data_IF_311499894528
#
_entry.id   IF_311499894528
#
_cell.length_a   1.000
_cell.length_b   1.000
_cell.length_c   1.000
_cell.angle_alpha   90.00
_cell.angle_beta   90.00
_cell.angle_gamma   90.00
#
_symmetry.space_group_name_H-M   'P 1'
#
loop_
_entity.id
_entity.type
_entity.pdbx_description
1 polymer ?
#
# COMPACT_ATOMS: atom_id res chain seq x y z
N UNK A 1 10.81 -4.38 7.92
CA UNK A 1 10.31 -4.75 7.28
C UNK A 1 10.13 -3.20 6.68
N UNK A 2 10.21 -3.00 5.67
CA UNK A 2 10.68 -1.86 4.57
C UNK A 2 9.22 -1.33 3.80
N UNK A 3 8.90 0.01 4.00
CA UNK A 3 7.68 0.69 2.97
C UNK A 3 8.17 0.41 1.87
N UNK A 4 7.03 -0.15 0.65
CA UNK A 4 7.21 -0.33 -0.52
C UNK A 4 6.14 0.02 -0.94
N UNK A 5 4.95 0.29 -0.40
CA UNK A 5 4.22 1.32 -1.39
C UNK A 5 3.32 2.20 -0.23
N UNK A 6 3.04 3.18 -0.89
CA UNK A 6 2.36 4.28 0.35
C UNK A 6 1.44 4.76 -1.16
N UNK A 7 -0.19 4.87 -0.61
CA UNK A 7 -1.06 5.18 -1.66
C UNK A 7 -1.77 6.00 -0.76
N UNK A 8 -2.48 7.41 -1.03
CA UNK A 8 -3.77 8.23 -0.66
C UNK A 8 -4.92 7.76 -1.48
N UNK A 9 -6.11 7.63 -0.35
CA UNK A 9 -6.97 7.51 -1.17
C UNK A 9 -7.95 8.96 -0.99
N UNK A 10 -8.91 9.34 -2.03
CA UNK A 10 -9.39 10.71 -2.23
C UNK A 10 -10.70 10.48 -2.00
N UNK A 11 -11.65 11.82 -1.81
CA UNK A 11 -13.04 11.95 -1.58
C UNK A 11 -13.17 11.36 -0.10
N UNK A 12 -12.39 11.45 0.59
CA UNK A 12 -12.65 11.35 2.24
C UNK A 12 -12.96 10.29 2.16
N UNK A 13 -12.37 9.06 0.95
CA UNK A 13 -12.33 7.42 1.02
C UNK A 13 -11.58 6.87 2.32
N UNK A 14 -12.19 6.10 3.04
CA UNK A 14 -11.11 5.44 4.09
C UNK A 14 -11.22 4.03 3.72
N UNK A 15 -10.22 3.18 3.68
CA UNK A 15 -10.26 1.62 4.24
C UNK A 15 -10.03 0.94 5.21
N UNK A 16 -10.80 0.35 5.73
CA UNK A 16 -10.08 -0.41 6.89
C UNK A 16 -8.85 -1.37 6.95
N UNK A 17 -7.91 -1.30 8.02
CA UNK A 17 -6.62 -1.52 8.31
C UNK A 17 -7.21 -3.09 7.94
N UNK A 18 -7.95 -4.01 8.27
CA UNK A 18 -7.81 -5.50 7.94
C UNK A 18 -8.04 -5.41 6.47
N UNK A 19 -9.27 -5.44 6.07
CA UNK A 19 -9.21 -5.63 4.94
C UNK A 19 -8.38 -5.07 3.80
N UNK A 20 -7.62 -3.59 3.80
CA UNK A 20 -5.84 -3.28 3.45
C UNK A 20 -4.86 -4.57 4.12
N UNK A 21 -4.82 -5.15 4.96
CA UNK A 21 -4.24 -6.27 5.43
C UNK A 21 -3.77 -7.31 4.69
N UNK A 22 -5.06 -7.53 4.59
CA UNK A 22 -5.59 -9.07 3.63
C UNK A 22 -5.11 -9.13 2.24
N UNK A 23 -5.78 -7.69 1.48
CA UNK A 23 -5.31 -7.48 -0.01
C UNK A 23 -3.84 -7.29 -0.28
N UNK A 24 -3.03 -6.80 0.83
CA UNK A 24 -1.39 -6.01 0.74
C UNK A 24 -0.50 -8.11 0.75
N UNK A 25 -1.46 -8.85 1.77
CA UNK A 25 -0.72 -10.07 2.17
C UNK A 25 -1.14 -10.91 0.76
N UNK A 26 -2.26 -11.09 0.07
CA UNK A 26 -2.32 -11.70 -0.42
C UNK A 26 -1.69 -11.40 -2.02
N UNK A 27 -1.51 -9.79 -2.45
CA UNK A 27 -0.94 -8.99 -3.39
C UNK A 27 0.85 -9.79 -3.35
N UNK A 28 1.42 -9.63 -1.85
CA UNK A 28 2.78 -9.56 -1.63
C UNK A 28 3.04 -11.34 -1.83
N UNK A 29 2.15 -12.28 -1.36
CA UNK A 29 2.38 -13.47 -1.04
C UNK A 29 3.30 -13.96 0.32
N UNK A 30 2.99 -12.79 0.78
CA UNK A 30 4.07 -12.84 2.42
C UNK A 30 3.55 -12.49 3.23
N UNK A 31 3.58 -13.91 4.34
CA UNK A 31 2.59 -13.23 5.90
C UNK A 31 2.86 -12.38 6.38
N UNK A 32 4.37 -12.17 5.98
CA UNK A 32 5.09 -10.84 7.11
C UNK A 32 5.39 -9.52 6.02
N UNK A 33 3.74 -9.31 5.56
CA UNK A 33 3.19 -8.18 4.99
C UNK A 33 2.90 -6.99 6.13
N UNK A 34 2.54 -5.81 6.32
CA UNK A 34 2.30 -4.74 7.46
C UNK A 34 1.32 -3.64 6.84
N UNK A 35 0.17 -2.95 7.53
CA UNK A 35 0.02 -1.87 6.73
C UNK A 35 -0.03 -0.98 7.53
N UNK A 36 -0.19 0.02 7.57
CA UNK A 36 -0.43 1.45 8.29
C UNK A 36 -0.93 2.54 7.62
N UNK A 37 -1.92 3.47 8.30
CA UNK A 37 -2.58 4.44 8.31
C UNK A 37 -1.87 5.43 8.89
N UNK A 38 -1.25 6.47 8.03
CA UNK A 38 -0.30 7.78 8.62
C UNK A 38 -1.24 9.12 7.55
N UNK A 39 -1.34 9.74 8.69
CA UNK A 39 -1.68 10.94 8.79
C UNK A 39 -0.98 12.07 8.38
N UNK A 40 -0.96 12.71 7.15
CA UNK A 40 0.31 13.17 6.53
C UNK A 40 -0.80 15.03 6.64
N UNK A 41 -0.69 15.47 7.51
CA UNK A 41 -1.13 17.14 7.69
C UNK A 41 -2.51 16.72 8.61
N UNK A 42 -3.13 17.84 8.33
CA UNK A 42 -4.96 18.15 9.14
C UNK A 42 -6.05 17.10 8.44
N UNK A 43 -5.71 16.87 6.87
CA UNK A 43 -6.65 16.23 6.60
C UNK A 43 -6.57 15.15 5.28
N UNK A 44 -4.95 14.84 5.31
CA UNK A 44 -4.42 13.71 4.82
C UNK A 44 -4.19 12.34 5.30
N UNK A 45 -4.22 11.56 4.85
CA UNK A 45 -4.34 10.16 4.87
C UNK A 45 -3.58 9.47 3.82
N UNK A 46 -2.56 8.56 4.94
CA UNK A 46 -1.67 7.93 3.25
C UNK A 46 -1.29 6.82 4.27
N UNK A 47 -1.92 5.54 3.35
CA UNK A 47 -2.12 4.09 3.67
C UNK A 47 -0.21 3.87 3.33
N UNK A 48 0.64 3.32 4.41
CA UNK A 48 1.89 2.50 4.14
C UNK A 48 1.74 1.15 4.32
N UNK A 49 2.09 0.37 3.22
CA UNK A 49 2.04 -0.69 2.99
C UNK A 49 3.82 -1.39 2.97
N UNK A 50 3.68 -2.21 4.13
CA UNK A 50 5.48 -2.62 4.51
C UNK A 50 5.61 -4.27 4.43
N UNK A 51 6.24 -4.68 3.96
CA UNK A 51 6.86 -6.14 3.49
C UNK A 51 8.51 -6.59 3.96
N UNK A 52 8.79 -7.29 3.48
CA UNK A 52 10.09 -8.05 3.77
C UNK A 52 10.73 -7.54 2.81
N UNK A 53 12.02 -7.29 2.68
CA UNK A 53 13.43 -6.22 2.22
C UNK A 53 12.85 -6.82 0.37
N UNK A 54 13.41 -8.19 0.49
CA UNK A 54 13.13 -9.12 -0.79
C UNK A 54 11.63 -9.42 -0.87
N UNK A 55 11.00 -8.77 -1.50
CA UNK A 55 9.42 -9.62 -2.08
C UNK A 55 10.11 -10.03 -3.48
N UNK A 56 9.59 -10.98 -4.06
CA UNK A 56 9.90 -11.92 -4.98
C UNK A 56 9.34 -11.16 -6.43
N UNK A 57 8.38 -10.83 -6.35
CA UNK A 57 7.72 -10.16 -7.38
C UNK A 57 7.11 -8.60 -7.00
N UNK A 58 7.66 -7.72 -6.62
CA UNK A 58 7.31 -6.55 -6.33
C UNK A 58 6.35 -5.39 -7.11
N UNK A 59 6.68 -5.82 -8.99
CA UNK A 59 5.72 -5.37 -9.59
C UNK A 59 4.76 -5.84 -9.49
N UNK A 60 4.52 -7.15 -9.46
CA UNK A 60 3.41 -7.85 -9.19
C UNK A 60 2.60 -7.21 -8.47
N UNK A 61 2.81 -7.39 -7.02
CA UNK A 61 2.25 -6.96 -5.77
C UNK A 61 1.56 -5.77 -5.90
N UNK A 62 2.01 -4.64 -6.56
CA UNK A 62 2.02 -3.08 -6.79
C UNK A 62 0.56 -3.15 -7.94
N UNK A 63 0.87 -3.96 -8.63
CA UNK A 63 -0.33 -4.21 -9.73
C UNK A 63 -1.85 -5.00 -9.18
N UNK A 64 -1.76 -5.76 -8.14
CA UNK A 64 -2.63 -6.19 -7.69
C UNK A 64 -3.38 -5.88 -6.42
N UNK A 65 -2.24 -4.67 -5.99
CA UNK A 65 -3.18 -4.07 -5.02
C UNK A 65 -3.89 -3.20 -6.21
N UNK A 66 -3.46 -2.10 -7.14
CA UNK A 66 -3.70 -1.61 -8.01
C UNK A 66 -5.03 -2.15 -8.40
N UNK A 67 -5.15 -3.48 -8.84
CA UNK A 67 -6.33 -4.02 -9.24
C UNK A 67 -7.51 -3.94 -8.46
N UNK A 68 -6.89 -4.56 -7.09
CA UNK A 68 -7.92 -4.11 -6.04
C UNK A 68 -8.41 -2.78 -5.83
N UNK A 69 -7.70 -1.91 -5.25
CA UNK A 69 -8.35 -0.58 -5.43
C UNK A 69 -9.15 0.02 -6.86
N UNK A 70 -9.17 -0.17 -7.85
CA UNK A 70 -9.89 -0.12 -8.86
C UNK A 70 -11.26 -1.17 -8.85
N UNK A 71 -11.30 -2.30 -8.32
CA UNK A 71 -12.08 -2.98 -8.53
C UNK A 71 -13.13 -2.83 -7.04
N UNK A 72 -12.47 -2.62 -5.86
CA UNK A 72 -13.56 -1.40 -5.04
C UNK A 72 -13.55 -0.45 -5.14
N UNK A 73 -13.88 0.41 -6.36
CA UNK A 73 -14.10 1.56 -6.72
C UNK A 73 -13.52 2.75 -6.05
N UNK A 74 -12.51 2.38 -4.94
CA UNK A 74 -11.09 3.41 -4.74
C UNK A 74 -10.21 4.52 -5.81
N UNK A 75 -10.85 5.64 -5.37
CA UNK A 75 -10.09 6.58 -5.90
C UNK A 75 -8.71 7.18 -5.50
N UNK A 76 -7.78 6.70 -5.96
CA UNK A 76 -6.40 6.37 -5.09
C UNK A 76 -5.10 7.58 -5.94
N UNK A 77 -4.35 7.34 -5.26
CA UNK A 77 -3.00 8.47 -5.90
C UNK A 77 -2.13 7.03 -5.52
N UNK A 78 -1.43 5.97 -5.93
CA UNK A 78 -0.11 5.22 -5.42
C UNK A 78 1.07 5.89 -5.69
N UNK A 79 1.92 6.15 -4.95
CA UNK A 79 3.30 6.10 -4.45
C UNK A 79 3.86 4.85 -4.54
N UNK A 80 4.87 4.57 -5.48
CA UNK A 80 6.07 3.32 -5.56
C UNK A 80 7.21 4.17 -4.66
N UNK A 81 7.25 3.71 -3.97
CA UNK A 81 8.82 4.09 -2.64
C UNK A 81 9.67 3.07 -3.46
N UNK A 82 10.08 2.57 -4.62
CA UNK A 82 11.36 2.38 -5.33
C UNK A 82 12.69 3.01 -5.02
N UNK A 83 13.28 2.65 -4.15
CA UNK A 83 14.53 2.91 -3.68
C UNK A 83 15.11 4.51 -3.35
N UNK A 84 14.67 5.17 -2.50
CA UNK A 84 15.45 6.44 -2.21
C UNK A 84 16.73 5.73 -1.54
N UNK A 85 17.54 5.50 -2.37
CA UNK A 85 19.32 5.44 -2.40
C UNK A 85 18.62 7.02 -2.08
N UNK A 86 19.03 7.36 -0.57
CA UNK A 86 19.51 8.66 -0.14
C UNK A 86 21.11 8.14 0.31
N UNK A 87 22.26 9.06 -0.55
CA UNK A 87 23.75 9.35 -0.98
C UNK A 87 24.46 8.44 0.46
#
# INVERSE_FOLDING_TARGET
>A
MVRWLSFRLRNGQSIGPERLREAWTWACQSPRSGVRREQLGEDHWVYALYGPELISCPRTAEQRMRGFLLEAGYIFTMGSLGRREAA
#
